data_IF_969849198563
#
_entry.id   IF_969849198563
#
_cell.length_a   1.000
_cell.length_b   1.000
_cell.length_c   1.000
_cell.angle_alpha   90.00
_cell.angle_beta   90.00
_cell.angle_gamma   90.00
#
_symmetry.space_group_name_H-M   'P 1'
#
loop_
_entity.id
_entity.type
_entity.pdbx_description
1 polymer ?
#
# COMPACT_ATOMS: atom_id res chain seq x y z
N UNK A 1 38.70 10.80 26.03
CA UNK A 1 37.36 11.28 25.11
C UNK A 1 36.89 10.03 24.90
N UNK A 2 35.73 9.53 24.56
CA UNK A 2 35.41 8.38 24.75
C UNK A 2 34.34 8.50 23.29
N UNK A 3 34.71 8.41 22.11
CA UNK A 3 34.30 8.25 21.06
C UNK A 3 32.75 7.31 21.02
N UNK A 4 31.46 7.90 21.33
CA UNK A 4 30.43 6.93 21.08
C UNK A 4 30.49 6.21 19.84
N UNK A 5 30.81 5.25 19.67
CA UNK A 5 30.87 3.85 18.55
C UNK A 5 29.23 3.99 18.34
N UNK A 6 28.66 5.15 17.30
CA UNK A 6 26.92 4.95 16.72
C UNK A 6 27.03 3.55 16.36
N UNK A 7 26.22 2.85 17.16
CA UNK A 7 25.56 1.46 16.60
C UNK A 7 24.78 1.61 15.53
N UNK A 8 25.73 1.76 14.47
CA UNK A 8 24.62 1.98 13.22
C UNK A 8 23.83 0.93 13.03
N UNK A 9 22.93 1.05 12.50
CA UNK A 9 21.54 0.17 11.96
C UNK A 9 22.45 -1.21 11.44
N UNK A 10 21.96 -2.32 12.16
CA UNK A 10 22.21 -3.76 12.10
C UNK A 10 22.31 -4.29 10.95
N UNK A 11 21.28 -3.64 10.08
CA UNK A 11 21.14 -4.30 8.64
C UNK A 11 21.51 -3.38 7.63
N UNK A 12 22.50 -4.35 6.42
CA UNK A 12 22.46 -3.75 5.12
C UNK A 12 21.45 -4.30 4.50
N UNK A 13 21.28 -3.08 3.28
CA UNK A 13 20.22 -3.74 2.43
C UNK A 13 20.50 -4.85 1.74
N UNK A 14 20.11 -5.86 1.31
CA UNK A 14 20.21 -7.15 0.78
C UNK A 14 20.20 -6.69 -0.64
N UNK A 15 19.70 -6.22 -1.17
CA UNK A 15 19.92 -5.79 -2.82
C UNK A 15 19.46 -4.36 -3.25
N UNK A 16 19.81 -4.04 -4.58
CA UNK A 16 19.51 -2.63 -5.02
C UNK A 16 18.29 -2.96 -6.20
N UNK A 17 17.40 -2.37 -5.99
CA UNK A 17 16.60 -2.16 -7.35
C UNK A 17 16.78 -1.37 -8.53
N UNK A 18 16.93 -1.23 -9.77
CA UNK A 18 17.26 -0.90 -10.60
C UNK A 18 15.44 -0.28 -11.19
N UNK A 19 15.27 0.42 -10.61
CA UNK A 19 13.42 1.20 -10.79
C UNK A 19 13.58 2.02 -11.89
N UNK A 20 12.46 1.77 -13.15
CA UNK A 20 12.58 2.68 -14.15
C UNK A 20 10.42 2.25 -14.69
N UNK A 21 10.11 3.80 -15.31
CA UNK A 21 8.18 3.48 -15.78
C UNK A 21 8.58 2.32 -16.81
N UNK A 22 7.30 1.28 -16.13
CA UNK A 22 7.15 0.27 -16.87
C UNK A 22 6.30 0.71 -17.88
N UNK A 23 6.45 0.12 -19.67
CA UNK A 23 6.09 0.31 -20.82
C UNK A 23 4.76 0.29 -20.60
N UNK A 24 4.43 1.63 -21.08
CA UNK A 24 2.74 2.03 -21.01
C UNK A 24 2.57 0.99 -22.38
N UNK A 25 1.20 0.17 -21.89
CA UNK A 25 0.82 -0.19 -22.89
C UNK A 25 0.26 0.42 -24.28
N UNK A 26 0.45 1.35 -24.42
CA UNK A 26 -0.07 2.59 -25.69
C UNK A 26 1.32 3.05 -26.00
N UNK A 27 2.78 2.89 -25.17
CA UNK A 27 3.71 3.35 -25.62
C UNK A 27 4.14 1.94 -25.97
N UNK A 28 5.25 2.00 -26.90
CA UNK A 28 5.50 0.61 -27.77
C UNK A 28 6.94 -0.25 -26.94
N UNK A 29 7.59 -0.99 -26.93
CA UNK A 29 8.18 -1.95 -26.11
C UNK A 29 10.33 -0.91 -26.07
N UNK A 30 10.28 -0.07 -27.29
CA UNK A 30 11.14 0.77 -26.62
C UNK A 30 11.10 2.07 -26.12
N UNK A 31 10.31 2.68 -25.39
CA UNK A 31 9.74 3.37 -24.30
C UNK A 31 10.62 3.33 -23.46
N UNK A 32 11.69 4.98 -22.70
CA UNK A 32 12.46 5.47 -22.18
C UNK A 32 13.91 4.38 -22.47
N UNK A 33 14.09 3.62 -23.63
CA UNK A 33 15.23 3.21 -23.75
C UNK A 33 15.73 4.39 -25.40
N UNK A 34 17.09 4.93 -24.81
CA UNK A 34 17.51 6.00 -26.06
C UNK A 34 17.84 4.91 -26.99
N UNK A 35 17.41 5.23 -28.25
CA UNK A 35 17.62 4.97 -29.57
C UNK A 35 19.36 4.84 -30.26
N UNK A 36 20.14 5.84 -29.41
CA UNK A 36 21.58 5.56 -29.75
C UNK A 36 22.23 4.93 -29.49
N UNK A 37 21.92 4.54 -27.99
CA UNK A 37 22.66 3.61 -27.06
C UNK A 37 22.72 2.72 -26.73
N UNK A 38 20.88 2.48 -26.98
CA UNK A 38 20.29 1.09 -26.53
C UNK A 38 20.20 1.38 -24.72
N UNK A 39 20.50 2.34 -24.08
CA UNK A 39 20.53 2.44 -22.83
C UNK A 39 19.26 2.67 -21.75
N UNK A 40 18.73 2.38 -20.88
CA UNK A 40 17.33 2.99 -20.25
C UNK A 40 18.38 3.74 -19.07
N UNK A 41 17.37 5.22 -18.43
CA UNK A 41 17.71 5.85 -17.15
C UNK A 41 16.87 4.87 -16.24
N UNK A 42 17.82 4.28 -15.11
CA UNK A 42 17.19 3.85 -14.11
C UNK A 42 17.31 4.71 -12.60
N UNK A 43 16.70 4.22 -11.68
CA UNK A 43 16.94 4.98 -10.34
C UNK A 43 17.14 3.80 -9.55
N UNK A 44 18.57 3.55 -8.78
CA UNK A 44 18.95 2.53 -7.49
C UNK A 44 18.32 2.53 -6.37
N UNK A 45 17.79 1.81 -5.91
CA UNK A 45 16.76 1.91 -4.71
C UNK A 45 17.08 0.71 -3.96
N UNK A 46 17.86 0.77 -2.62
CA UNK A 46 18.63 -0.31 -1.81
C UNK A 46 17.47 -0.49 -0.98
N UNK A 47 17.02 -1.86 -0.81
CA UNK A 47 15.98 -2.46 0.19
C UNK A 47 16.41 -3.85 0.58
N UNK A 48 15.54 -4.30 1.36
CA UNK A 48 15.44 -5.23 2.58
C UNK A 48 15.02 -6.12 1.92
N UNK A 49 14.78 -7.45 0.97
CA UNK A 49 13.97 -8.35 0.59
C UNK A 49 13.10 -8.94 1.72
N UNK A 50 12.94 -8.74 2.94
CA UNK A 50 11.99 -9.26 4.18
C UNK A 50 10.74 -8.16 4.07
N UNK A 51 10.95 -6.59 4.07
CA UNK A 51 9.92 -5.71 3.75
C UNK A 51 9.05 -5.68 2.56
N UNK A 52 10.00 -6.24 1.70
CA UNK A 52 9.12 -6.57 0.29
C UNK A 52 8.21 -7.63 0.23
N UNK A 53 8.78 -9.08 1.09
CA UNK A 53 8.37 -10.46 0.71
C UNK A 53 7.21 -10.13 2.02
N UNK A 54 6.94 -9.32 2.72
CA UNK A 54 6.04 -9.44 3.90
C UNK A 54 4.83 -8.29 3.19
N UNK A 55 5.31 -7.43 2.76
CA UNK A 55 3.68 -6.32 2.21
C UNK A 55 3.80 -5.99 1.14
N UNK A 56 4.00 -7.02 0.43
CA UNK A 56 3.66 -7.04 -1.27
C UNK A 56 3.69 -8.38 -1.50
N UNK A 57 2.37 -9.14 -1.66
CA UNK A 57 1.38 -10.13 -2.37
C UNK A 57 2.46 -10.79 -3.93
N UNK A 58 2.66 -9.85 -4.68
CA UNK A 58 2.76 -9.93 -5.72
C UNK A 58 4.60 -10.15 -5.89
N UNK A 59 5.34 -10.47 -4.52
CA UNK A 59 6.73 -10.00 -4.57
C UNK A 59 7.11 -11.51 -5.16
N UNK A 60 8.02 -11.36 -5.91
CA UNK A 60 9.00 -12.56 -6.54
C UNK A 60 10.47 -12.99 -5.53
N UNK A 61 10.14 -14.45 -5.50
CA UNK A 61 11.53 -15.00 -4.82
C UNK A 61 12.62 -14.61 -5.66
N UNK A 62 13.67 -13.94 -4.36
CA UNK A 62 15.24 -13.86 -4.81
C UNK A 62 15.67 -14.40 -5.49
N UNK A 63 16.61 -14.43 -6.25
CA UNK A 63 18.29 -15.22 -6.32
C UNK A 63 18.92 -15.49 -5.36
N UNK A 64 18.87 -16.40 -4.63
CA UNK A 64 19.98 -16.54 -3.68
C UNK A 64 21.66 -16.55 -4.26
N UNK A 65 21.90 -15.20 -4.10
CA UNK A 65 23.62 -15.44 -4.83
C UNK A 65 24.63 -15.23 -3.54
N UNK A 66 25.73 -16.42 -3.56
CA UNK A 66 26.11 -16.60 -1.55
C UNK A 66 27.87 -15.42 -2.16
N UNK A 67 27.75 -15.18 -3.68
CA UNK A 67 28.48 -13.80 -3.93
C UNK A 67 28.52 -12.42 -3.52
N UNK A 68 27.16 -12.10 -3.55
CA UNK A 68 26.34 -11.00 -3.27
C UNK A 68 26.21 -10.38 -2.22
N UNK A 69 27.09 -10.26 -1.16
CA UNK A 69 27.47 -9.70 0.04
C UNK A 69 28.82 -9.76 0.62
N UNK A 70 29.75 -9.30 -0.37
CA UNK A 70 30.52 -8.86 -0.38
C UNK A 70 31.04 -7.02 0.96
N UNK A 71 30.96 -7.30 1.95
CA UNK A 71 31.35 -6.67 2.83
C UNK A 71 32.60 -6.39 2.59
N UNK A 72 33.35 -4.96 2.23
CA UNK A 72 34.41 -4.58 2.19
C UNK A 72 34.31 -3.71 3.47
N UNK A 73 35.39 -3.16 4.58
CA UNK A 73 36.10 -2.33 5.40
C UNK A 73 36.78 -1.16 4.67
N UNK A 74 36.53 0.19 4.54
CA UNK A 74 37.17 1.03 3.65
C UNK A 74 37.54 1.86 4.52
N UNK A 75 38.36 2.57 4.06
CA UNK A 75 39.26 4.07 5.01
C UNK A 75 39.46 5.17 3.75
N UNK A 76 38.01 5.90 3.76
CA UNK A 76 37.28 7.12 2.88
C UNK A 76 38.67 7.97 3.10
N UNK A 77 38.99 8.76 1.91
CA UNK A 77 40.34 9.62 2.09
C UNK A 77 40.65 10.70 3.51
N UNK A 78 39.43 10.83 4.24
CA UNK A 78 39.55 11.68 5.31
C UNK A 78 39.99 10.37 6.76
N UNK A 79 40.30 9.11 6.67
CA UNK A 79 40.83 8.49 7.88
C UNK A 79 39.78 7.77 8.38
N UNK A 80 38.14 8.01 7.62
CA UNK A 80 36.91 7.74 8.33
C UNK A 80 36.71 6.04 7.92
N UNK A 81 36.50 5.37 9.08
CA UNK A 81 36.02 3.66 8.14
C UNK A 81 34.37 4.24 7.79
N UNK A 82 34.68 3.35 6.68
CA UNK A 82 33.65 3.27 5.49
C UNK A 82 33.06 1.88 5.57
N UNK A 83 31.98 1.05 5.18
CA UNK A 83 31.77 -0.40 4.59
C UNK A 83 31.45 0.00 3.19
N UNK A 84 32.04 -0.43 2.17
CA UNK A 84 31.89 -0.78 1.26
C UNK A 84 31.08 -2.28 0.97
N UNK A 85 29.69 -2.00 0.49
CA UNK A 85 28.76 -3.06 0.12
C UNK A 85 28.92 -3.28 -1.18
N UNK A 86 29.26 -4.71 -2.13
CA UNK A 86 28.95 -4.99 -3.20
C UNK A 86 27.52 -5.84 -3.02
N UNK A 87 26.31 -5.59 -3.78
CA UNK A 87 25.25 -5.95 -3.67
C UNK A 87 24.24 -6.33 -5.26
N UNK A 88 23.67 -7.59 -5.32
CA UNK A 88 22.75 -7.82 -6.29
C UNK A 88 21.74 -6.71 -6.87
N UNK A 89 21.67 -6.26 -8.27
CA UNK A 89 21.02 -5.69 -9.00
C UNK A 89 20.12 -5.78 -9.15
N UNK A 90 18.67 -5.88 -9.09
CA UNK A 90 17.46 -6.31 -9.45
C UNK A 90 16.45 -5.36 -10.28
N UNK A 91 16.57 -6.10 -11.80
CA UNK A 91 15.45 -4.97 -12.50
C UNK A 91 13.38 -5.23 -11.95
N UNK A 92 13.30 -4.19 -11.87
CA UNK A 92 11.79 -3.98 -10.93
C UNK A 92 11.27 -2.46 -12.16
N UNK A 93 10.14 -2.84 -13.39
CA UNK A 93 9.77 -2.13 -13.91
C UNK A 93 8.31 -1.71 -12.78
N UNK A 94 8.15 -0.81 -12.58
CA UNK A 94 7.39 0.00 -11.66
C UNK A 94 6.14 0.93 -12.40
N UNK A 95 4.83 1.49 -11.91
CA UNK A 95 4.02 2.25 -13.22
C UNK A 95 4.32 3.29 -12.61
N UNK A 96 5.28 3.87 -11.56
CA UNK A 96 5.25 5.45 -11.12
C UNK A 96 6.55 5.28 -10.95
N UNK A 97 7.87 5.70 -10.76
CA UNK A 97 8.92 5.58 -10.62
C UNK A 97 9.03 7.11 -9.36
N UNK A 98 8.42 8.40 -9.53
CA UNK A 98 8.56 8.96 -8.62
C UNK A 98 8.05 8.65 -7.06
N UNK A 99 6.85 7.97 -7.44
CA UNK A 99 6.01 7.49 -6.27
C UNK A 99 6.47 6.46 -5.64
N UNK A 100 7.74 5.58 -6.37
CA UNK A 100 8.05 4.19 -5.84
C UNK A 100 8.70 4.43 -4.60
N UNK A 101 9.99 5.59 -4.65
CA UNK A 101 9.79 5.92 -2.69
C UNK A 101 9.26 5.84 -1.91
N UNK A 102 8.01 6.41 -1.90
CA UNK A 102 7.19 7.09 -0.86
C UNK A 102 6.29 6.06 -0.46
N UNK A 103 6.19 4.73 -1.19
CA UNK A 103 5.42 3.42 -0.95
C UNK A 103 6.53 2.76 -0.48
N UNK A 104 7.63 2.42 -0.68
CA UNK A 104 9.26 2.17 0.00
C UNK A 104 9.00 2.33 1.86
N UNK A 105 9.35 4.00 1.29
CA UNK A 105 9.78 3.98 2.47
C UNK A 105 8.15 3.86 3.69
N UNK A 106 6.65 4.30 3.37
CA UNK A 106 6.02 3.61 4.24
C UNK A 106 6.11 2.19 4.51
N UNK A 107 6.30 1.66 4.08
CA UNK A 107 6.29 -0.04 4.11
C UNK A 107 7.18 -0.26 5.59
N UNK A 108 8.60 0.58 5.25
CA UNK A 108 9.66 0.64 6.41
C UNK A 108 8.80 1.04 7.79
N UNK A 109 8.36 2.20 7.64
CA UNK A 109 8.73 3.16 8.86
C UNK A 109 7.13 3.00 9.35
N UNK A 110 6.08 2.07 8.41
CA UNK A 110 4.55 2.54 8.75
C UNK A 110 4.17 3.59 9.86
N UNK A 111 4.49 4.70 8.92
CA UNK A 111 4.44 5.88 9.55
C UNK A 111 3.36 6.47 8.37
N UNK A 112 2.07 6.48 8.52
CA UNK A 112 1.12 6.69 7.72
C UNK A 112 1.01 8.19 7.99
N UNK A 113 1.06 8.71 8.75
CA UNK A 113 0.84 10.30 8.75
C UNK A 113 1.95 11.10 8.06
N UNK A 114 3.13 10.26 8.09
CA UNK A 114 3.94 11.10 7.18
C UNK A 114 4.18 10.88 5.69
N UNK A 115 3.43 9.75 5.23
CA UNK A 115 2.82 9.67 3.80
C UNK A 115 1.66 10.57 3.68
N UNK A 116 1.03 10.68 4.39
CA UNK A 116 0.05 11.87 4.32
C UNK A 116 0.16 13.25 3.96
N UNK A 117 1.45 13.64 5.08
CA UNK A 117 2.03 14.87 4.74
C UNK A 117 3.13 15.24 3.80
N UNK A 118 3.30 14.08 2.90
CA UNK A 118 4.65 13.83 1.96
C UNK A 118 3.25 14.05 0.48
N UNK A 119 1.66 13.39 0.44
CA UNK A 119 1.16 13.45 -0.77
C UNK A 119 0.20 14.71 -0.38
N UNK A 120 -0.05 15.01 0.79
CA UNK A 120 -1.00 16.45 0.92
C UNK A 120 -0.04 17.46 1.61
N UNK A 121 0.60 18.11 0.78
CA UNK A 121 1.59 18.86 1.73
C UNK A 121 0.74 20.11 1.86
N UNK A 122 -0.17 20.29 3.06
CA UNK A 122 -0.53 21.05 3.75
C UNK A 122 -1.14 20.76 5.39
N UNK A 123 -0.59 22.02 6.18
CA UNK A 123 -1.15 21.87 7.20
C UNK A 123 -2.46 21.14 7.70
N UNK A 124 -2.57 19.95 8.46
CA UNK A 124 -3.94 18.88 8.66
C UNK A 124 -4.18 19.28 10.22
N UNK A 125 -5.49 19.67 9.93
CA UNK A 125 -6.40 20.05 10.92
C UNK A 125 -6.48 18.70 11.82
N UNK A 126 -6.31 19.01 13.19
CA UNK A 126 -6.06 18.05 14.58
C UNK A 126 -7.45 17.17 14.32
N UNK A 127 -7.31 15.83 14.32
CA UNK A 127 -8.42 15.00 14.12
C UNK A 127 -8.30 13.68 15.23
N UNK A 128 -9.50 13.21 15.74
CA UNK A 128 -9.49 12.40 16.63
C UNK A 128 -9.90 11.12 15.96
N UNK A 129 -9.42 9.52 16.57
CA UNK A 129 -9.73 8.10 15.57
C UNK A 129 -10.79 7.83 16.64
N UNK A 130 -11.60 7.40 15.92
CA UNK A 130 -12.60 6.61 16.58
C UNK A 130 -12.38 5.80 17.65
N UNK A 131 -12.66 5.41 18.93
CA UNK A 131 -12.31 4.85 20.22
C UNK A 131 -13.37 4.15 21.02
N UNK A 132 -13.12 2.91 21.62
CA UNK A 132 -14.61 1.98 21.94
C UNK A 132 -15.54 3.37 23.07
N UNK A 133 -15.21 4.14 23.50
CA UNK A 133 -15.33 5.44 24.37
C UNK A 133 -15.66 6.77 23.29
N UNK A 134 -15.61 6.71 21.87
CA UNK A 134 -16.24 7.54 21.31
C UNK A 134 -15.57 6.71 19.87
N UNK A 135 -17.56 6.06 19.19
CA UNK A 135 -17.00 5.32 18.14
C UNK A 135 -17.36 6.26 16.96
N UNK A 136 -18.04 7.79 17.10
CA UNK A 136 -18.62 8.35 16.34
C UNK A 136 -17.65 9.93 16.51
N UNK A 137 -16.60 10.00 16.88
CA UNK A 137 -15.73 11.61 17.03
C UNK A 137 -16.23 12.42 15.89
N UNK A 138 -16.53 13.56 16.36
CA UNK A 138 -17.23 15.07 15.47
C UNK A 138 -15.47 15.30 14.74
N UNK A 139 -15.30 14.80 13.75
CA UNK A 139 -14.03 15.26 13.56
C UNK A 139 -14.44 16.05 12.22
N UNK A 140 -14.45 17.52 12.36
CA UNK A 140 -15.06 18.61 11.52
C UNK A 140 -14.37 18.51 10.24
N UNK A 141 -15.21 17.86 9.41
CA UNK A 141 -15.06 17.93 7.98
C UNK A 141 -13.50 17.78 7.41
N UNK A 142 -12.58 16.44 7.70
CA UNK A 142 -11.10 16.68 7.65
C UNK A 142 -10.66 17.10 6.51
N UNK A 143 -10.95 16.34 5.66
CA UNK A 143 -11.38 16.28 4.36
C UNK A 143 -11.58 17.67 3.53
N UNK A 144 -12.69 18.00 3.90
CA UNK A 144 -12.91 19.61 3.56
C UNK A 144 -11.83 20.65 4.05
N UNK A 145 -11.97 20.55 5.66
CA UNK A 145 -10.99 21.62 5.69
C UNK A 145 -9.56 21.61 4.90
N UNK A 146 -8.98 20.38 5.16
CA UNK A 146 -7.70 20.04 4.19
C UNK A 146 -7.82 20.65 3.14
N UNK A 147 -8.77 20.50 1.95
CA UNK A 147 -9.32 20.41 0.70
C UNK A 147 -9.55 21.91 0.57
N UNK A 148 -10.26 22.82 1.18
CA UNK A 148 -10.00 24.29 1.53
C UNK A 148 -8.58 25.30 1.64
N UNK A 149 -7.90 24.29 2.55
CA UNK A 149 -6.66 24.88 2.65
C UNK A 149 -5.73 24.37 1.60
N UNK A 150 -5.83 23.59 0.56
CA UNK A 150 -5.04 23.23 -0.33
C UNK A 150 -5.72 24.07 -1.60
N UNK A 151 -6.91 24.66 -1.79
CA UNK A 151 -7.29 25.74 -2.46
C UNK A 151 -6.60 26.63 -2.39
N UNK A 152 -6.48 27.23 -1.47
CA UNK A 152 -6.04 28.48 -0.45
C UNK A 152 -4.50 28.49 -0.74
N UNK A 153 -3.21 27.41 -0.96
CA UNK A 153 -2.26 27.69 -0.95
C UNK A 153 -2.24 27.55 -2.39
N UNK A 154 -2.22 26.50 -3.20
CA UNK A 154 -1.96 25.99 -4.87
C UNK A 154 -3.25 25.88 -5.48
N UNK A 155 -2.69 26.62 -6.59
CA UNK A 155 -3.19 26.52 -7.95
C UNK A 155 -3.99 25.18 -8.46
N UNK A 156 -5.18 25.00 -8.98
CA UNK A 156 -5.59 23.89 -9.44
C UNK A 156 -4.60 23.12 -10.07
N UNK A 157 -3.72 23.26 -11.49
CA UNK A 157 -2.93 22.52 -11.97
C UNK A 157 -2.11 21.51 -11.03
N UNK A 158 -1.40 22.60 -10.21
CA UNK A 158 -0.44 21.51 -9.20
C UNK A 158 -1.25 20.66 -8.16
N UNK A 159 -2.45 21.15 -8.05
CA UNK A 159 -3.40 19.92 -6.99
C UNK A 159 -3.64 18.82 -8.11
N UNK A 160 -3.55 18.95 -9.68
CA UNK A 160 -3.84 18.06 -10.22
C UNK A 160 -2.46 17.06 -10.66
N UNK A 161 -1.62 17.78 -10.54
CA UNK A 161 0.16 17.08 -10.36
C UNK A 161 -0.03 16.13 -9.15
N UNK A 162 -0.05 16.70 -8.03
CA UNK A 162 -0.22 15.83 -6.55
C UNK A 162 -1.54 14.88 -6.96
N UNK A 163 -2.21 14.93 -7.75
CA UNK A 163 -2.99 13.72 -7.34
C UNK A 163 -2.94 12.61 -8.86
N UNK A 164 -1.54 12.61 -9.82
CA UNK A 164 -0.91 12.21 -11.07
C UNK A 164 -0.50 11.62 -10.13
N UNK A 165 0.41 12.00 -8.89
CA UNK A 165 1.31 11.11 -8.38
C UNK A 165 0.47 10.48 -6.88
N UNK A 166 -0.27 10.52 -6.52
CA UNK A 166 -1.28 9.69 -5.99
C UNK A 166 -1.59 8.53 -6.58
N UNK A 167 -1.97 8.30 -8.23
CA UNK A 167 -2.91 7.41 -8.67
C UNK A 167 -0.90 6.87 -9.12
N UNK A 168 -0.12 7.31 -9.48
CA UNK A 168 1.20 6.41 -9.58
C UNK A 168 1.02 5.55 -8.51
N UNK A 169 1.28 6.49 -6.94
CA UNK A 169 1.32 5.42 -6.22
C UNK A 169 0.25 4.40 -5.48
N UNK A 170 -0.75 4.47 -5.93
CA UNK A 170 -1.94 3.50 -5.93
C UNK A 170 -1.39 2.63 -7.12
N UNK A 171 -1.11 2.84 -8.23
CA UNK A 171 -0.98 1.66 -9.29
C UNK A 171 0.17 0.66 -8.67
N UNK A 172 1.54 1.72 -8.54
CA UNK A 172 2.59 0.66 -7.93
C UNK A 172 1.92 -0.04 -6.74
N UNK A 173 1.07 0.44 -5.90
CA UNK A 173 0.66 -0.63 -4.29
C UNK A 173 -0.41 -1.83 -5.30
N UNK A 174 -1.06 -1.61 -6.17
CA UNK A 174 -1.45 -2.64 -6.65
C UNK A 174 -0.73 -3.63 -7.54
N UNK A 175 0.35 -3.04 -8.49
CA UNK A 175 1.01 -4.01 -8.57
C UNK A 175 1.86 -4.75 -8.27
N UNK A 176 2.48 -4.55 -7.24
CA UNK A 176 3.32 -5.05 -6.03
C UNK A 176 2.26 -5.74 -5.38
N UNK A 177 0.59 -5.92 -5.11
CA UNK A 177 -0.08 -6.61 -4.30
C UNK A 177 0.04 -5.95 -2.69
N UNK A 178 0.25 -5.23 -2.48
CA UNK A 178 0.70 -4.45 -1.16
C UNK A 178 -0.56 -4.64 -0.22
N UNK A 179 -0.46 -4.91 0.90
CA UNK A 179 -0.81 -5.78 1.85
C UNK A 179 -1.55 -5.03 3.01
N UNK A 180 -1.09 -3.45 3.16
CA UNK A 180 -0.66 -2.94 4.45
C UNK A 180 -2.12 -2.13 4.07
N UNK A 181 -3.22 -2.36 5.31
CA UNK A 181 -4.31 -1.46 4.78
C UNK A 181 -4.02 0.36 5.33
N UNK A 182 -3.23 0.63 6.02
CA UNK A 182 -2.50 1.42 6.51
C UNK A 182 -2.47 2.69 5.30
N UNK A 183 -1.52 2.32 3.98
CA UNK A 183 -1.34 2.62 3.27
C UNK A 183 -1.98 3.00 2.45
N UNK A 184 -2.93 1.93 2.29
CA UNK A 184 -4.63 2.14 1.58
C UNK A 184 -5.28 3.37 2.01
N UNK A 185 -5.69 3.92 3.33
CA UNK A 185 -5.57 4.49 3.93
C UNK A 185 -5.34 5.97 3.31
N UNK A 186 -3.81 5.86 3.68
CA UNK A 186 -3.87 7.56 2.96
C UNK A 186 -3.54 7.39 1.78
N UNK A 187 -3.62 6.58 1.17
CA UNK A 187 -3.92 6.99 -0.34
C UNK A 187 -5.18 7.49 -0.66
N UNK A 188 -6.76 6.78 -0.21
CA UNK A 188 -8.22 7.00 -0.41
C UNK A 188 -8.10 8.66 0.69
N UNK A 189 -7.81 8.59 1.66
CA UNK A 189 -7.74 10.33 2.36
C UNK A 189 -7.07 11.38 1.44
N UNK A 190 -5.56 10.91 0.28
CA UNK A 190 -5.37 11.96 0.54
C UNK A 190 -5.67 12.13 -1.08
N UNK A 191 -6.60 10.74 -2.01
CA UNK A 191 -7.23 11.32 -2.91
C UNK A 191 -8.46 12.17 -2.96
N UNK A 192 -9.32 11.93 -1.94
CA UNK A 192 -10.33 12.78 -1.58
C UNK A 192 -10.07 13.76 -0.70
N UNK A 193 -8.78 14.52 -0.33
CA UNK A 193 -8.56 15.35 0.31
C UNK A 193 -8.13 16.43 -1.13
N UNK A 194 -7.60 15.78 -1.99
CA UNK A 194 -6.85 16.45 -3.17
C UNK A 194 -7.81 16.81 -4.37
N UNK A 195 -9.03 16.34 -4.41
CA UNK A 195 -10.30 16.28 -5.05
C UNK A 195 -11.05 17.41 -4.51
N UNK A 196 -11.38 17.44 -3.57
CA UNK A 196 -11.94 18.27 -2.74
C UNK A 196 -11.14 19.70 -2.43
N UNK A 197 -10.02 19.74 -2.58
CA UNK A 197 -8.95 20.74 -2.85
C UNK A 197 -9.19 21.14 -4.29
N UNK A 198 -9.30 20.52 -4.93
CA UNK A 198 -9.35 20.91 -6.70
C UNK A 198 -10.88 21.08 -6.66
N UNK A 199 -11.97 20.93 -6.17
CA UNK A 199 -13.09 21.61 -6.71
C UNK A 199 -13.01 22.93 -6.04
N UNK A 200 -12.53 23.22 -4.88
CA UNK A 200 -12.84 24.30 -3.98
C UNK A 200 -12.04 25.33 -4.70
N UNK A 201 -10.44 24.94 -5.34
CA UNK A 201 -10.01 25.66 -6.66
C UNK A 201 -10.32 26.05 -7.58
N UNK A 202 -11.49 25.16 -8.32
CA UNK A 202 -12.06 25.71 -9.65
C UNK A 202 -13.43 26.26 -9.34
N UNK A 203 -13.77 27.05 -8.11
CA UNK A 203 -15.00 26.95 -7.94
C UNK A 203 -16.06 26.37 -7.62
N UNK A 204 -16.01 25.35 -7.82
CA UNK A 204 -17.34 24.15 -8.05
C UNK A 204 -17.19 23.22 -6.45
N UNK A 205 -17.60 23.51 -5.86
CA UNK A 205 -16.86 22.48 -4.08
C UNK A 205 -17.72 21.16 -3.75
N UNK A 206 -19.30 21.00 -4.83
CA UNK A 206 -19.75 20.33 -5.01
C UNK A 206 -20.03 19.36 -6.02
N UNK A 207 -18.65 19.73 -7.09
CA UNK A 207 -18.42 18.09 -8.17
C UNK A 207 -17.85 17.44 -7.28
N UNK A 208 -17.53 17.00 -6.31
CA UNK A 208 -16.78 15.98 -5.56
C UNK A 208 -18.15 15.07 -5.25
N UNK A 209 -18.62 14.16 -5.30
CA UNK A 209 -19.14 12.83 -5.35
C UNK A 209 -18.83 12.09 -3.91
N UNK A 210 -19.29 12.80 -2.26
CA UNK A 210 -19.06 11.88 -1.32
C UNK A 210 -19.90 10.61 -1.56
N UNK A 211 -19.61 9.53 -1.53
CA UNK A 211 -20.08 8.17 -1.23
C UNK A 211 -21.07 8.65 0.21
N UNK A 212 -22.28 8.43 0.40
CA UNK A 212 -23.05 8.76 1.86
C UNK A 212 -23.14 7.42 2.27
N UNK A 213 -22.36 7.58 3.72
CA UNK A 213 -22.11 6.16 4.81
C UNK A 213 -23.08 5.28 4.70
N UNK A 214 -23.26 4.20 4.16
CA UNK A 214 -23.71 3.22 4.18
C UNK A 214 -24.19 3.32 5.72
N UNK A 215 -25.83 3.10 5.44
CA UNK A 215 -26.30 2.59 6.76
C UNK A 215 -26.44 1.43 6.95
N UNK A 216 -25.79 0.70 7.38
CA UNK A 216 -25.56 -0.67 7.49
C UNK A 216 -26.19 -1.25 8.75
N UNK A 217 -27.67 -1.15 8.06
CA UNK A 217 -28.49 -2.05 8.96
C UNK A 217 -27.95 -3.37 8.98
N UNK A 218 -27.48 -4.11 10.46
CA UNK A 218 -27.37 -5.52 11.12
C UNK A 218 -28.80 -5.89 10.89
N UNK A 219 -28.91 -6.91 10.16
CA UNK A 219 -29.91 -7.87 9.94
C UNK A 219 -30.20 -8.16 11.50
N UNK A 220 -31.58 -7.38 12.42
CA UNK A 220 -32.18 -7.98 13.67
C UNK A 220 -31.84 -9.37 13.22
N UNK A 221 -31.04 -10.20 14.20
CA UNK A 221 -31.40 -11.63 14.45
C UNK A 221 -33.08 -11.70 14.75
N UNK A 222 -33.95 -11.97 14.07
CA UNK A 222 -35.25 -12.45 14.59
C UNK A 222 -35.10 -13.35 15.94
N UNK A 223 -35.24 -13.33 16.97
CA UNK A 223 -35.32 -13.74 18.30
C UNK A 223 -36.28 -15.02 18.40
N UNK A 224 -35.39 -15.89 17.54
CA UNK A 224 -36.04 -17.60 18.05
C UNK A 224 -36.01 -17.81 19.56
N UNK A 225 -36.84 -16.68 20.21
CA UNK A 225 -37.32 -17.10 21.38
C UNK A 225 -38.47 -16.58 21.65
N UNK A 226 -39.24 -17.28 21.00
CA UNK A 226 -40.78 -17.49 21.02
C UNK A 226 -41.74 -18.79 20.62
N UNK A 227 -40.88 -20.04 20.85
CA UNK A 227 -42.16 -20.96 20.40
C UNK A 227 -41.56 -22.11 20.91
N UNK A 228 -41.58 -22.06 21.92
CA UNK A 228 -41.61 -23.66 23.08
C UNK A 228 -42.11 -23.18 24.28
N UNK A 229 -43.75 -23.37 24.06
CA UNK A 229 -45.00 -23.20 24.86
C UNK A 229 -45.86 -24.01 24.44
N UNK A 230 -45.98 -25.29 24.71
CA UNK A 230 -47.98 -25.84 24.63
C UNK A 230 -47.61 -27.00 22.84
N UNK A 231 -47.13 -28.05 22.78
CA UNK A 231 -48.41 -28.91 22.74
C UNK A 231 -47.55 -30.27 23.04
N UNK A 232 -48.84 -31.23 23.51
CA UNK A 232 -48.62 -32.34 23.81
C UNK A 232 -48.20 -33.33 23.30
N UNK A 233 -47.90 -34.59 23.87
CA UNK A 233 -47.83 -36.29 23.65
C UNK A 233 -48.87 -36.94 22.68
N UNK A 234 -48.43 -37.03 21.18
CA UNK A 234 -49.19 -38.10 21.18
C UNK A 234 -48.18 -38.96 19.29
N UNK A 235 -48.29 -40.45 19.40
CA UNK A 235 -46.90 -41.02 18.86
C UNK A 235 -47.52 -41.23 17.26
N UNK A 236 -46.45 -40.95 16.50
CA UNK A 236 -46.30 -42.31 15.57
C UNK A 236 -44.98 -42.48 15.44
N UNK A 237 -44.66 -43.44 15.14
CA UNK A 237 -43.34 -43.72 14.61
C UNK A 237 -43.43 -44.09 12.81
N UNK A 238 -42.89 -43.76 12.49
CA UNK A 238 -42.27 -43.81 10.49
C UNK A 238 -41.33 -43.57 10.30
N UNK A 239 -40.04 -44.79 9.90
CA UNK A 239 -38.52 -44.80 9.85
C UNK A 239 -38.59 -44.46 8.13
N UNK A 240 -37.57 -43.61 7.63
CA UNK A 240 -37.21 -43.46 6.41
C UNK A 240 -35.35 -43.25 6.45
N UNK A 241 -34.84 -44.16 5.65
CA UNK A 241 -33.56 -44.45 5.35
C UNK A 241 -32.84 -43.20 5.57
N UNK A 242 -31.69 -43.20 5.97
CA UNK A 242 -30.09 -42.76 6.02
C UNK A 242 -29.29 -43.51 4.32
N UNK A 243 -29.32 -42.54 3.92
CA UNK A 243 -28.18 -42.68 2.59
C UNK A 243 -27.14 -41.58 2.66
N UNK A 244 -25.85 -42.07 3.34
CA UNK A 244 -24.37 -40.82 2.80
C UNK A 244 -24.49 -41.12 1.62
N UNK A 245 -24.28 -39.62 1.11
CA UNK A 245 -23.65 -39.60 -0.55
C UNK A 245 -22.56 -38.14 -0.06
N UNK A 246 -21.16 -39.32 0.05
CA UNK A 246 -19.93 -38.28 -0.43
C UNK A 246 -19.15 -38.48 -1.24
N UNK A 247 -18.96 -37.12 -2.14
CA UNK A 247 -18.58 -37.54 -3.53
C UNK A 247 -17.07 -37.61 -3.10
N UNK A 248 -16.67 -38.76 -4.09
CA UNK A 248 -15.24 -39.52 -4.16
C UNK A 248 -14.36 -38.29 -4.86
N UNK A 249 -13.59 -38.30 -4.30
CA UNK A 249 -12.15 -37.50 -4.90
C UNK A 249 -11.71 -38.29 -5.66
N UNK A 250 -11.31 -38.44 -7.83
CA UNK A 250 -10.73 -38.92 -8.18
C UNK A 250 -9.15 -38.39 -8.21
N UNK A 251 -8.19 -39.32 -8.00
CA UNK A 251 -6.65 -39.34 -8.46
C UNK A 251 -6.43 -40.22 -9.32
N UNK A 252 -6.12 -39.00 -10.74
CA UNK A 252 -5.46 -39.94 -11.72
C UNK A 252 -3.52 -39.52 -11.63
N UNK A 253 -3.76 -40.92 -11.16
CA UNK A 253 -1.53 -40.93 -11.68
C UNK A 253 -1.49 -41.12 -13.34
N UNK A 254 -0.03 -40.70 -13.37
CA UNK A 254 0.62 -40.96 -14.86
C UNK A 254 1.00 -42.43 -14.85
N UNK A 255 1.03 -42.91 -16.09
CA UNK A 255 1.31 -44.06 -16.49
C UNK A 255 2.62 -43.81 -17.26
N UNK A 256 3.81 -44.81 -17.18
CA UNK A 256 4.82 -44.73 -17.76
C UNK A 256 5.29 -44.21 -18.81
#
# INVERSE_FOLDING_TARGET
>A
MMAAASRLPSSFPTHALAVWDAPNPTAGPLHGIDPATGRRKVRLVPVHNLVLAAHCANWFPMPSNPAAERKRVVVNSGGAEGTELTLPVIPLPVAHVDSFHQLIYGMYTHKVSRLLDELVPVQKPAYTLPTAANPHPKNPHYIIETGKRLAARYQPWAIVRMLKHVIGLWQNACQLGVSDKRIWLAIDWSWDMLLTGLAHATGQPNAVPRPQPRKFRRPVAASMVQQQQAQPVDAKIEKVHLEHVLPQYSSHAPAQ
#
